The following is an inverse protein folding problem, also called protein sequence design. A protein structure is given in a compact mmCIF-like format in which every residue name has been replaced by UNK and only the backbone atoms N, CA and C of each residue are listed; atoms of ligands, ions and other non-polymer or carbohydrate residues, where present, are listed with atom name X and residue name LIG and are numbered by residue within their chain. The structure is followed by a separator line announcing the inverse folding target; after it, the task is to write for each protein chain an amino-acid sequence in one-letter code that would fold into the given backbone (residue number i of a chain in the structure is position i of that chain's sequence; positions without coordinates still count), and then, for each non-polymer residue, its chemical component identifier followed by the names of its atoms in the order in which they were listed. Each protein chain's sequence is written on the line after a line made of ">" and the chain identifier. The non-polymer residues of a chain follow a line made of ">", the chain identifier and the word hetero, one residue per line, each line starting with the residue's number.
data_IF_355014270237
#
_entry.id   IF_355014270237
#
_cell.length_a   1.000
_cell.length_b   1.000
_cell.length_c   1.000
_cell.angle_alpha   90.00
_cell.angle_beta   90.00
_cell.angle_gamma   90.00
#
_symmetry.space_group_name_H-M   'P 1'
#
loop_
_entity.id
_entity.type
_entity.pdbx_description
1 polymer ?
#
# COMPACT_ATOMS: atom_id res chain seq x y z
N UNK A 1 -16.35 45.62 10.06
CA UNK A 1 -17.26 43.90 9.56
C UNK A 1 -16.58 42.89 10.56
N UNK A 2 -17.59 41.93 10.86
CA UNK A 2 -17.67 41.05 12.09
C UNK A 2 -17.21 39.45 11.17
N UNK A 3 -16.03 39.15 12.05
CA UNK A 3 -15.32 37.70 11.14
C UNK A 3 -16.68 37.03 10.84
N UNK A 4 -18.05 36.98 11.48
CA UNK A 4 -18.80 35.99 11.02
C UNK A 4 -19.77 36.24 9.77
N UNK A 5 -19.72 37.57 9.61
CA UNK A 5 -19.53 38.34 7.73
C UNK A 5 -19.02 37.73 7.04
N UNK A 6 -17.96 38.03 7.18
CA UNK A 6 -16.82 37.23 6.58
C UNK A 6 -16.97 35.96 5.61
N UNK A 7 -16.87 35.13 6.79
CA UNK A 7 -16.97 34.03 7.02
C UNK A 7 -18.32 33.46 5.82
N UNK A 8 -19.64 34.61 6.34
CA UNK A 8 -20.85 34.31 4.98
C UNK A 8 -20.43 34.56 3.19
N UNK A 9 -19.46 35.64 3.47
CA UNK A 9 -19.31 35.92 2.15
C UNK A 9 -18.40 35.14 1.45
N UNK A 10 -17.36 34.48 2.44
CA UNK A 10 -16.61 33.52 1.73
C UNK A 10 -17.44 32.09 1.23
N UNK A 11 -17.69 31.49 2.44
CA UNK A 11 -18.87 30.51 2.12
C UNK A 11 -19.50 30.90 0.51
N UNK A 12 -19.85 31.81 0.24
CA UNK A 12 -20.74 32.14 -1.07
C UNK A 12 -20.30 32.01 -2.25
N UNK A 13 -18.80 31.51 -1.85
CA UNK A 13 -17.27 31.92 -3.36
C UNK A 13 -17.06 30.21 -2.83
N UNK A 14 -17.08 29.49 -1.84
CA UNK A 14 -16.59 28.24 -1.30
C UNK A 14 -15.55 28.34 -0.96
N UNK A 15 -15.18 29.63 -0.37
CA UNK A 15 -13.68 29.98 0.55
C UNK A 15 -14.09 29.75 2.04
N UNK A 16 -13.49 29.65 2.74
CA UNK A 16 -12.92 29.26 4.55
C UNK A 16 -12.18 29.99 5.23
N UNK A 17 -12.24 30.75 6.08
CA UNK A 17 -11.53 31.02 6.98
C UNK A 17 -10.40 29.85 7.65
N UNK A 18 -9.09 30.35 7.58
CA UNK A 18 -8.47 29.47 8.28
C UNK A 18 -7.67 29.81 9.85
N UNK A 19 -8.68 31.16 10.47
CA UNK A 19 -7.90 31.80 11.63
C UNK A 19 -8.45 30.30 12.52
N UNK A 20 -9.57 29.52 12.94
CA UNK A 20 -10.13 29.37 13.77
C UNK A 20 -9.74 27.64 13.89
N UNK A 21 -8.57 27.12 12.85
CA UNK A 21 -8.00 25.76 12.95
C UNK A 21 -7.54 25.40 13.90
N UNK A 22 -7.58 24.46 15.06
CA UNK A 22 -6.61 23.40 15.36
C UNK A 22 -5.83 22.57 14.20
N UNK A 23 -5.03 22.75 14.09
CA UNK A 23 -4.08 21.79 13.24
C UNK A 23 -3.76 20.55 14.18
N UNK A 24 -4.40 19.41 14.10
CA UNK A 24 -4.46 18.17 14.53
C UNK A 24 -2.70 17.64 14.74
N UNK A 25 -2.93 17.31 15.79
CA UNK A 25 -1.43 17.16 16.26
C UNK A 25 -1.58 15.41 15.96
N UNK A 26 -0.54 15.17 14.88
CA UNK A 26 -0.91 13.47 14.29
C UNK A 26 0.01 12.77 15.28
N UNK A 27 -0.44 12.02 15.87
CA UNK A 27 -0.13 11.11 16.81
C UNK A 27 0.70 10.10 15.66
N UNK A 28 1.46 9.53 16.04
CA UNK A 28 2.22 7.92 15.28
C UNK A 28 0.80 6.91 15.14
N UNK A 29 1.07 6.29 13.86
CA UNK A 29 0.50 4.95 13.70
C UNK A 29 1.08 4.25 14.80
N UNK A 30 -0.33 3.56 15.28
CA UNK A 30 0.11 2.34 16.31
C UNK A 30 0.39 1.35 15.35
N UNK A 31 1.75 0.78 16.47
CA UNK A 31 2.96 -0.49 15.59
C UNK A 31 1.85 -1.78 15.55
N UNK A 32 2.48 -2.51 14.76
CA UNK A 32 1.28 -3.88 14.20
C UNK A 32 2.71 -4.39 14.43
N UNK A 33 3.01 -5.92 14.36
CA UNK A 33 3.89 -7.25 14.05
C UNK A 33 3.22 -8.05 13.35
N UNK A 34 3.76 -8.46 11.60
CA UNK A 34 3.49 -9.65 11.38
C UNK A 34 4.68 -10.43 11.54
N UNK A 35 3.80 -11.54 12.48
CA UNK A 35 5.14 -12.62 12.03
C UNK A 35 5.08 -13.59 10.51
N UNK A 36 6.29 -13.60 10.46
CA UNK A 36 7.03 -14.49 8.82
C UNK A 36 6.03 -15.74 9.03
N UNK A 37 5.98 -16.64 10.01
CA UNK A 37 5.31 -18.17 10.13
C UNK A 37 4.12 -18.19 9.32
N UNK A 38 3.33 -16.76 10.08
CA UNK A 38 1.72 -16.68 9.47
C UNK A 38 1.81 -16.26 7.72
N UNK A 39 2.56 -15.68 7.64
CA UNK A 39 3.04 -14.68 5.97
C UNK A 39 3.09 -15.67 5.00
N UNK A 40 4.57 -16.69 5.88
CA UNK A 40 4.60 -17.78 4.96
C UNK A 40 3.46 -19.15 4.82
N UNK A 41 3.30 -19.40 5.78
CA UNK A 41 1.66 -20.37 5.31
C UNK A 41 0.63 -19.68 4.44
N UNK A 42 0.56 -18.93 4.43
CA UNK A 42 -0.10 -17.76 3.19
C UNK A 42 -0.09 -17.70 1.96
N UNK A 43 1.45 -17.84 1.77
CA UNK A 43 2.18 -18.04 0.77
C UNK A 43 2.15 -19.36 -0.30
N UNK A 44 2.33 -20.16 1.10
CA UNK A 44 2.34 -22.03 0.87
C UNK A 44 0.88 -22.30 0.07
N UNK A 45 -0.11 -21.30 0.98
CA UNK A 45 -1.74 -21.71 0.68
C UNK A 45 -2.39 -20.79 -0.73
N UNK A 46 -1.30 -19.83 -0.75
CA UNK A 46 -1.94 -19.76 -2.33
C UNK A 46 -0.98 -20.04 -3.23
N UNK A 47 -0.14 -20.53 -3.22
CA UNK A 47 0.92 -21.85 -4.03
C UNK A 47 -0.70 -22.71 -4.95
N UNK A 48 -1.04 -23.01 -4.16
CA UNK A 48 -1.80 -24.02 -3.91
C UNK A 48 -3.17 -23.59 -4.97
N UNK A 49 -3.65 -22.55 -4.30
CA UNK A 49 -5.19 -21.94 -4.83
C UNK A 49 -4.94 -21.30 -6.23
N UNK A 50 -4.44 -20.21 -6.04
CA UNK A 50 -4.04 -19.27 -7.12
C UNK A 50 -3.07 -19.42 -8.23
N UNK A 51 -3.84 -19.93 -9.51
CA UNK A 51 -2.58 -19.98 -10.64
C UNK A 51 -2.07 -19.09 -10.86
N UNK A 52 -0.98 -18.67 -11.28
CA UNK A 52 -0.39 -17.53 -11.75
C UNK A 52 -0.39 -16.93 -13.20
N UNK A 53 -0.97 -17.29 -13.78
CA UNK A 53 -1.88 -17.50 -15.06
C UNK A 53 -3.07 -16.37 -14.84
N UNK A 54 -3.68 -16.79 -13.77
CA UNK A 54 -5.17 -16.23 -13.23
C UNK A 54 -4.95 -14.70 -12.58
N UNK A 55 -3.34 -14.80 -11.89
CA UNK A 55 -3.49 -13.20 -11.13
C UNK A 55 -2.21 -12.85 -11.96
N UNK A 56 -2.62 -11.38 -12.07
CA UNK A 56 -1.16 -9.93 -12.44
C UNK A 56 0.26 -10.72 -11.60
N UNK A 57 -0.30 -11.00 -10.27
CA UNK A 57 0.79 -11.28 -9.32
C UNK A 57 0.69 -12.18 -7.78
N UNK A 58 1.17 -12.89 -7.45
CA UNK A 58 0.77 -13.61 -6.39
C UNK A 58 1.11 -13.12 -5.10
N UNK A 59 0.55 -12.05 -4.91
CA UNK A 59 0.67 -11.60 -3.35
C UNK A 59 0.03 -11.40 -2.04
N UNK A 60 0.39 -11.24 -1.08
CA UNK A 60 -0.43 -11.29 -0.04
C UNK A 60 0.00 -9.93 0.86
N UNK A 61 -1.15 -8.49 0.96
CA UNK A 61 -0.96 -7.55 1.57
C UNK A 61 -0.77 -8.14 2.72
N UNK A 62 0.05 -7.07 3.65
CA UNK A 62 0.01 -6.52 5.19
C UNK A 62 -1.25 -5.78 5.15
N UNK A 63 -2.24 -5.58 5.67
CA UNK A 63 -3.04 -5.16 6.26
C UNK A 63 -2.70 -4.84 7.87
N UNK A 64 -3.11 -3.57 8.04
CA UNK A 64 -2.89 -2.77 9.48
C UNK A 64 -3.99 -3.16 10.27
N UNK A 65 -4.51 -3.15 11.53
CA UNK A 65 -5.65 -3.32 12.20
C UNK A 65 -6.22 -1.88 12.43
N UNK A 66 -5.08 -0.85 12.32
CA UNK A 66 -5.29 0.20 12.64
C UNK A 66 -5.06 1.55 11.58
N UNK A 67 -5.61 0.42 10.43
CA UNK A 67 -5.74 1.96 9.16
C UNK A 67 -6.82 1.57 8.64
N UNK A 68 -7.93 2.32 8.78
CA UNK A 68 -9.11 1.77 7.97
C UNK A 68 -9.19 2.02 6.52
N UNK A 69 -8.50 1.25 5.64
CA UNK A 69 -8.20 0.89 4.14
C UNK A 69 -7.80 -0.17 4.67
N UNK A 70 -7.61 -1.32 3.60
CA UNK A 70 -7.05 -2.68 3.41
C UNK A 70 -5.52 -2.33 3.26
N UNK A 71 -4.83 -1.56 3.95
CA UNK A 71 -3.09 -1.40 3.91
C UNK A 71 -2.43 -1.46 4.73
N UNK A 72 -1.08 -1.49 4.35
CA UNK A 72 0.17 -1.43 5.56
C UNK A 72 0.11 -0.22 6.76
N UNK A 73 0.57 1.24 5.72
CA UNK A 73 -0.04 2.21 6.53
C UNK A 73 -0.63 3.07 5.59
N UNK A 74 -1.00 4.50 5.78
CA UNK A 74 -1.52 5.53 5.28
C UNK A 74 -0.72 5.73 3.90
N UNK A 75 0.50 5.97 3.92
CA UNK A 75 1.59 5.85 3.20
C UNK A 75 2.02 4.88 2.05
N UNK A 76 2.55 3.91 2.86
CA UNK A 76 3.15 2.73 2.23
C UNK A 76 2.21 1.36 2.45
N UNK A 77 2.45 0.53 1.39
CA UNK A 77 1.79 -0.49 0.88
C UNK A 77 3.00 -1.91 0.90
N UNK A 78 2.68 -2.76 1.86
CA UNK A 78 4.04 -3.99 2.37
C UNK A 78 3.18 -5.08 1.79
N UNK A 79 3.50 -5.68 0.59
CA UNK A 79 3.12 -6.96 0.09
C UNK A 79 4.05 -8.09 -0.15
N UNK A 80 4.03 -9.77 0.43
CA UNK A 80 4.77 -10.80 -0.13
C UNK A 80 4.15 -11.20 -1.36
N UNK A 81 5.16 -11.93 -1.81
CA UNK A 81 5.34 -12.14 -3.16
C UNK A 81 5.77 -13.59 -3.25
N UNK A 82 5.22 -14.85 -4.11
CA UNK A 82 5.74 -16.09 -4.55
C UNK A 82 5.96 -16.63 -5.54
N UNK A 83 7.00 -16.87 -6.57
CA UNK A 83 7.29 -17.09 -7.96
C UNK A 83 7.98 -18.03 -8.20
N UNK A 84 7.29 -19.45 -8.51
CA UNK A 84 7.88 -20.70 -8.50
C UNK A 84 8.84 -20.82 -9.74
N UNK A 85 9.77 -21.68 -9.80
CA UNK A 85 10.89 -21.71 -10.97
C UNK A 85 9.91 -21.69 -12.76
N UNK A 86 10.26 -21.26 -13.30
CA UNK A 86 9.87 -20.90 -14.11
C UNK A 86 8.50 -20.30 -14.70
N UNK A 87 8.03 -19.57 -13.63
CA UNK A 87 6.74 -18.48 -13.17
C UNK A 87 7.12 -17.23 -14.06
N UNK A 88 6.40 -16.97 -15.31
CA UNK A 88 6.58 -15.49 -15.08
C UNK A 88 5.27 -14.74 -14.82
N UNK A 89 5.38 -13.48 -14.34
CA UNK A 89 4.57 -12.29 -13.88
C UNK A 89 4.57 -11.11 -14.69
N UNK A 90 2.79 -11.23 -15.26
CA UNK A 90 3.15 -10.29 -16.23
C UNK A 90 3.92 -8.71 -16.16
N UNK A 91 4.70 -8.10 -17.20
CA UNK A 91 5.01 -6.78 -17.22
C UNK A 91 4.09 -5.65 -17.17
N UNK A 92 3.90 -4.73 -16.38
CA UNK A 92 2.82 -3.23 -16.61
C UNK A 92 3.64 -2.34 -16.08
N UNK A 93 2.85 -0.88 -16.16
CA UNK A 93 3.42 0.19 -15.57
C UNK A 93 2.62 1.03 -14.93
N UNK A 94 2.80 1.69 -13.57
CA UNK A 94 1.71 2.52 -13.25
C UNK A 94 2.80 3.65 -12.74
N UNK A 95 2.35 4.69 -12.11
CA UNK A 95 2.67 5.57 -11.09
C UNK A 95 3.57 5.80 -9.77
N UNK A 96 2.94 4.30 -8.88
CA UNK A 96 3.51 3.93 -7.84
C UNK A 96 5.21 3.79 -7.89
N UNK A 97 5.71 4.35 -6.59
CA UNK A 97 7.32 3.60 -6.91
C UNK A 97 7.16 2.63 -5.66
N UNK A 98 7.71 1.48 -6.59
CA UNK A 98 8.06 0.07 -5.96
C UNK A 98 9.34 -0.57 -5.72
N UNK A 99 9.73 -1.16 -4.91
CA UNK A 99 10.68 -1.81 -4.27
C UNK A 99 10.88 -3.36 -4.26
N UNK A 100 11.99 -4.64 -4.26
CA UNK A 100 11.49 -5.67 -4.39
C UNK A 100 12.75 -6.02 -3.66
N UNK A 101 12.38 -6.57 -1.98
CA UNK A 101 13.23 -7.34 -1.15
C UNK A 101 13.25 -8.73 -1.23
N UNK A 102 14.11 -9.23 -1.60
CA UNK A 102 14.03 -10.82 -1.01
C UNK A 102 14.73 -11.06 0.00
N UNK A 103 13.60 -11.94 0.50
CA UNK A 103 13.42 -12.69 2.20
C UNK A 103 14.22 -14.09 2.12
N UNK A 104 13.61 -15.10 1.13
CA UNK A 104 13.55 -16.22 0.84
C UNK A 104 14.61 -16.72 -0.83
N UNK A 105 14.98 -17.47 -0.90
CA UNK A 105 14.80 -18.11 -2.51
C UNK A 105 16.46 -17.18 -3.21
N UNK A 106 16.16 -18.21 -4.14
CA UNK A 106 17.38 -17.80 -5.36
C UNK A 106 16.89 -17.40 -6.86
N UNK A 107 17.49 -16.67 -8.03
CA UNK A 107 17.55 -17.12 -8.95
C UNK A 107 16.27 -16.17 -9.80
N UNK A 108 14.93 -15.38 -9.04
CA UNK A 108 14.39 -14.69 -9.42
C UNK A 108 15.05 -13.07 -9.83
N UNK A 109 14.60 -12.93 -11.14
CA UNK A 109 14.95 -11.34 -11.63
C UNK A 109 13.75 -11.14 -11.91
N UNK A 110 13.82 -9.16 -12.28
CA UNK A 110 12.75 -8.36 -12.55
C UNK A 110 13.57 -7.55 -13.96
N UNK A 111 12.69 -7.51 -14.97
CA UNK A 111 12.94 -6.78 -15.96
C UNK A 111 12.41 -5.42 -15.40
N UNK A 112 12.83 -4.28 -15.64
CA UNK A 112 12.28 -3.16 -16.00
C UNK A 112 13.09 -2.30 -16.84
N UNK A 113 11.77 -1.86 -18.02
CA UNK A 113 12.32 -1.25 -18.81
C UNK A 113 13.46 -1.54 -20.29
N UNK A 114 12.90 -3.29 -20.30
CA UNK A 114 13.53 -3.80 -20.52
C UNK A 114 15.00 -4.51 -20.28
N UNK A 115 15.39 -4.00 -19.46
CA UNK A 115 16.91 -4.29 -18.83
C UNK A 115 16.45 -5.47 -17.32
N UNK A 116 17.30 -6.36 -17.34
CA UNK A 116 17.31 -7.41 -16.17
C UNK A 116 18.44 -7.18 -14.95
#
# INVERSE_FOLDING_TARGET
>A
MKISELDKELESKNLAGFWNVRVPVHSPEAPHLWKWEDVHDGLMKALDAIDIEMAERRVIRLVSPHVPVNSTSHTLQFTFSIVNGGEVARAHRHNMAAIRFVVQGKGAYTTVEGER
#
